data_IF_892680325836
#
_entry.id   IF_892680325836
#
_cell.length_a   1.000
_cell.length_b   1.000
_cell.length_c   1.000
_cell.angle_alpha   90.00
_cell.angle_beta   90.00
_cell.angle_gamma   90.00
#
_symmetry.space_group_name_H-M   'P 1'
#
loop_
_entity.id
_entity.type
_entity.pdbx_description
1 polymer ?
#
# COMPACT_ATOMS: atom_id res chain seq x y z
N UNK A 1 19.27 36.86 26.64
CA UNK A 1 19.40 35.72 26.26
C UNK A 1 18.03 35.84 24.99
N UNK A 2 18.28 35.69 23.98
CA UNK A 2 17.47 35.45 22.78
C UNK A 2 16.75 34.38 23.25
N UNK A 3 15.49 34.15 22.99
CA UNK A 3 14.71 32.58 23.21
C UNK A 3 15.08 31.55 21.68
N UNK A 4 15.47 30.92 22.51
CA UNK A 4 16.24 29.53 21.25
C UNK A 4 15.05 29.59 20.73
N UNK A 5 15.23 29.66 19.05
CA UNK A 5 14.12 29.42 17.79
C UNK A 5 13.86 27.98 17.58
N UNK A 6 13.52 27.42 18.40
CA UNK A 6 12.92 26.26 17.63
C UNK A 6 12.64 25.91 16.18
N UNK A 7 13.28 25.60 15.35
CA UNK A 7 13.06 25.16 14.11
C UNK A 7 12.51 23.72 13.74
N UNK A 8 11.46 23.42 12.83
CA UNK A 8 10.96 22.52 12.65
C UNK A 8 10.61 22.18 11.32
N UNK A 9 10.80 20.60 10.61
CA UNK A 9 10.61 20.64 9.25
C UNK A 9 9.90 19.46 9.37
N UNK A 10 8.63 19.57 8.49
CA UNK A 10 7.92 18.16 8.20
C UNK A 10 8.25 17.81 6.86
N UNK A 11 8.02 16.69 6.93
CA UNK A 11 8.47 15.46 6.01
C UNK A 11 6.97 14.49 6.03
N UNK A 12 6.01 14.63 4.82
CA UNK A 12 4.65 14.02 4.44
C UNK A 12 4.83 13.01 3.77
N UNK A 13 4.32 12.12 3.65
CA UNK A 13 3.65 11.31 2.50
C UNK A 13 1.98 12.08 1.62
N UNK A 14 2.41 12.38 0.90
CA UNK A 14 1.04 13.02 -0.10
C UNK A 14 0.94 11.43 -1.06
N UNK A 15 -0.53 11.47 -1.26
CA UNK A 15 -1.53 10.26 -1.78
C UNK A 15 -1.17 11.21 -3.46
N UNK A 16 -0.80 10.90 -3.93
CA UNK A 16 -1.07 11.45 -5.67
C UNK A 16 -2.03 11.38 -6.31
N UNK A 17 -2.47 9.81 -6.43
CA UNK A 17 -3.85 9.26 -7.02
C UNK A 17 -4.24 8.39 -6.07
N UNK A 18 -5.42 8.04 -6.10
CA UNK A 18 -6.40 7.07 -5.65
C UNK A 18 -7.25 6.40 -6.86
N UNK A 19 -7.18 5.38 -7.63
CA UNK A 19 -8.25 4.97 -8.82
C UNK A 19 -8.38 3.61 -8.53
N UNK A 20 -9.40 3.00 -9.37
CA UNK A 20 -9.84 1.23 -9.32
C UNK A 20 -10.13 1.16 -10.71
N UNK A 21 -9.84 0.22 -10.99
CA UNK A 21 -9.28 -0.14 -11.87
C UNK A 21 -10.14 -1.54 -12.52
N UNK A 22 -11.30 -2.03 -13.62
CA UNK A 22 -12.00 -3.03 -13.17
C UNK A 22 -11.87 -3.70 -14.82
N UNK A 23 -11.31 -5.18 -14.26
CA UNK A 23 -10.51 -6.81 -15.41
C UNK A 23 -11.87 -7.37 -15.48
N UNK A 24 -12.39 -7.37 -16.20
CA UNK A 24 -13.31 -8.57 -16.90
C UNK A 24 -12.56 -9.83 -17.81
N UNK A 25 -12.43 -10.98 -16.83
CA UNK A 25 -11.97 -12.28 -18.20
C UNK A 25 -13.66 -12.24 -18.75
N UNK A 26 -13.82 -12.81 -19.73
CA UNK A 26 -14.90 -13.54 -20.80
C UNK A 26 -14.19 -14.67 -21.05
N UNK A 27 -14.76 -15.80 -21.09
CA UNK A 27 -14.30 -17.28 -21.67
C UNK A 27 -13.61 -17.64 -20.85
N UNK A 28 -13.48 -17.52 -19.50
CA UNK A 28 -12.30 -18.26 -18.52
C UNK A 28 -12.06 -19.12 -18.92
N UNK A 29 -12.84 -20.45 -19.04
CA UNK A 29 -12.60 -21.70 -19.00
C UNK A 29 -11.48 -21.79 -20.37
N UNK A 30 -12.35 -21.11 -21.42
CA UNK A 30 -11.36 -21.60 -22.65
C UNK A 30 -9.71 -20.67 -22.78
N UNK A 31 -9.82 -19.98 -21.75
CA UNK A 31 -8.90 -18.81 -22.09
C UNK A 31 -7.46 -19.65 -20.94
N UNK A 32 -7.96 -20.51 -20.27
CA UNK A 32 -7.36 -21.54 -18.91
C UNK A 32 -6.96 -22.52 -19.51
N UNK A 33 -7.76 -22.94 -20.47
CA UNK A 33 -7.34 -24.64 -21.50
C UNK A 33 -6.42 -24.05 -22.37
N UNK A 34 -6.53 -22.78 -23.05
CA UNK A 34 -5.62 -22.24 -24.32
C UNK A 34 -4.26 -21.98 -23.81
N UNK A 35 -4.41 -21.42 -22.48
CA UNK A 35 -3.20 -20.97 -21.98
C UNK A 35 -2.13 -22.15 -21.37
N UNK A 36 -0.66 -22.15 -20.91
CA UNK A 36 0.01 -22.63 -20.33
C UNK A 36 0.59 -22.15 -19.07
N UNK A 37 1.09 -22.33 -17.85
CA UNK A 37 1.60 -21.87 -16.56
C UNK A 37 2.50 -21.01 -17.33
N UNK A 38 2.57 -20.04 -16.70
CA UNK A 38 3.72 -18.60 -16.67
C UNK A 38 3.08 -17.95 -18.23
N UNK A 39 2.10 -17.92 -18.90
CA UNK A 39 1.56 -17.20 -19.91
C UNK A 39 0.19 -16.48 -18.93
N UNK A 40 0.17 -15.00 -19.48
CA UNK A 40 -0.69 -14.32 -18.82
C UNK A 40 -1.80 -13.68 -20.25
N UNK A 41 -3.09 -13.33 -19.47
CA UNK A 41 -3.74 -11.95 -20.48
C UNK A 41 -3.11 -11.22 -19.86
N UNK A 42 -3.45 -9.90 -20.37
CA UNK A 42 -3.06 -8.35 -19.86
C UNK A 42 -4.44 -7.62 -20.34
N UNK A 43 -4.65 -6.75 -18.63
CA UNK A 43 -5.62 -5.83 -19.26
C UNK A 43 -5.13 -4.50 -20.17
N UNK A 44 -6.57 -3.90 -20.67
CA UNK A 44 -6.22 -2.57 -20.98
C UNK A 44 -5.54 -1.47 -19.93
N UNK A 45 -4.39 -0.76 -20.72
CA UNK A 45 -3.60 0.20 -20.40
C UNK A 45 -4.71 1.02 -19.28
N UNK A 46 -4.34 1.60 -18.01
CA UNK A 46 -5.03 2.85 -17.53
C UNK A 46 -3.89 3.84 -16.40
N UNK A 47 -4.39 4.69 -16.61
CA UNK A 47 -3.74 5.77 -16.03
C UNK A 47 -4.21 6.08 -14.42
N UNK A 48 -2.94 6.23 -13.54
CA UNK A 48 -2.95 6.75 -11.76
C UNK A 48 -1.78 7.17 -12.00
N UNK A 49 -1.74 8.58 -11.53
CA UNK A 49 -0.76 9.71 -11.35
C UNK A 49 0.32 9.99 -12.28
N UNK A 50 -0.05 9.99 -13.23
CA UNK A 50 0.74 10.44 -14.37
C UNK A 50 1.13 9.09 -14.99
N UNK A 51 1.43 7.79 -14.12
CA UNK A 51 1.79 6.67 -14.46
C UNK A 51 0.81 5.67 -15.44
N UNK A 52 1.32 4.97 -16.55
CA UNK A 52 0.64 3.56 -16.98
C UNK A 52 0.86 2.86 -16.02
N UNK A 53 -0.80 1.67 -16.03
CA UNK A 53 -0.27 0.68 -15.65
C UNK A 53 -1.42 -0.44 -16.70
N UNK A 54 -0.91 -2.03 -16.55
CA UNK A 54 -1.61 -3.29 -16.17
C UNK A 54 -1.52 -4.12 -15.97
N UNK A 55 -2.84 -4.59 -15.45
CA UNK A 55 -3.05 -6.23 -15.20
C UNK A 55 -2.39 -7.26 -15.61
N UNK A 56 -1.93 -8.56 -15.13
CA UNK A 56 -1.28 -9.44 -15.87
C UNK A 56 -2.04 -10.35 -14.90
N UNK A 57 -3.08 -11.26 -15.97
CA UNK A 57 -3.84 -12.00 -14.94
C UNK A 57 -3.12 -13.35 -15.84
N UNK A 58 -2.77 -14.81 -15.02
CA UNK A 58 -2.35 -15.66 -14.93
C UNK A 58 -3.10 -16.81 -14.70
N UNK A 59 -4.40 -17.28 -15.33
CA UNK A 59 -4.75 -18.30 -14.94
C UNK A 59 -5.02 -19.37 -14.62
N UNK A 60 -3.38 -20.12 -14.55
CA UNK A 60 -2.31 -21.30 -14.83
C UNK A 60 -1.36 -21.07 -14.19
N UNK A 61 -1.24 -19.83 -12.93
CA UNK A 61 -0.14 -19.67 -12.89
C UNK A 61 0.64 -18.77 -13.40
N UNK A 62 2.05 -17.99 -12.45
CA UNK A 62 2.86 -17.29 -12.72
C UNK A 62 4.16 -18.59 -13.04
N UNK A 63 4.31 -19.07 -12.59
CA UNK A 63 5.47 -20.71 -12.62
C UNK A 63 4.85 -21.71 -12.00
N UNK A 64 6.06 -22.70 -12.28
CA UNK A 64 4.93 -23.91 -11.98
C UNK A 64 4.71 -24.36 -11.15
N UNK A 65 5.43 -23.72 -9.63
CA UNK A 65 5.02 -23.87 -8.12
C UNK A 65 3.80 -23.64 -8.16
N UNK A 66 3.54 -22.41 -8.69
CA UNK A 66 1.72 -21.85 -8.67
C UNK A 66 1.00 -22.41 -9.78
N UNK A 67 1.33 -23.56 -10.44
CA UNK A 67 0.19 -24.10 -11.50
C UNK A 67 -1.04 -24.47 -10.65
N UNK A 68 -1.49 -24.47 -9.65
CA UNK A 68 -2.53 -24.66 -9.00
C UNK A 68 -3.70 -23.64 -8.38
N UNK A 69 -2.99 -21.91 -8.73
CA UNK A 69 -3.56 -21.03 -8.61
C UNK A 69 -3.30 -20.00 -9.60
N UNK A 70 -4.69 -18.99 -9.27
CA UNK A 70 -4.27 -17.93 -10.11
C UNK A 70 -3.33 -17.02 -9.59
N UNK A 71 -2.71 -16.26 -10.67
CA UNK A 71 -1.89 -15.20 -9.92
C UNK A 71 -2.25 -13.96 -10.86
N UNK A 72 -1.97 -12.86 -10.18
CA UNK A 72 -2.44 -11.74 -10.59
C UNK A 72 -0.97 -10.41 -10.31
N UNK A 73 -0.73 -9.68 -10.93
CA UNK A 73 0.15 -8.92 -10.90
C UNK A 73 -0.04 -7.34 -11.59
N UNK A 74 0.18 -6.88 -11.28
CA UNK A 74 0.57 -5.54 -11.73
C UNK A 74 1.87 -4.81 -11.76
N UNK A 75 1.51 -4.39 -13.74
CA UNK A 75 2.83 -3.74 -14.31
C UNK A 75 3.08 -2.81 -14.40
N UNK A 76 3.96 -1.58 -14.30
CA UNK A 76 4.20 -0.34 -14.54
C UNK A 76 4.95 -0.34 -15.96
N UNK A 77 3.68 0.09 -16.57
CA UNK A 77 3.69 -0.13 -18.18
C UNK A 77 4.10 1.69 -18.61
N UNK A 78 5.06 2.25 -18.15
CA UNK A 78 5.04 3.73 -18.94
C UNK A 78 6.22 3.72 -19.71
N UNK A 79 5.80 4.37 -20.86
CA UNK A 79 6.29 4.61 -22.28
C UNK A 79 7.80 5.44 -21.83
N UNK A 80 8.88 5.12 -23.12
CA UNK A 80 10.10 5.36 -22.35
C UNK A 80 10.29 6.97 -22.64
N UNK A 81 9.39 7.81 -22.79
CA UNK A 81 9.25 9.35 -22.70
C UNK A 81 8.68 9.59 -20.97
N UNK A 82 8.52 9.02 -20.34
CA UNK A 82 7.74 9.34 -19.06
C UNK A 82 9.56 8.95 -18.24
N UNK A 83 9.20 10.41 -17.24
CA UNK A 83 10.65 10.12 -16.84
C UNK A 83 10.79 9.06 -15.59
N UNK A 84 11.90 7.89 -15.59
CA UNK A 84 11.94 7.02 -14.52
C UNK A 84 12.47 7.41 -13.54
N UNK A 85 11.18 7.75 -12.24
CA UNK A 85 11.11 8.12 -11.10
C UNK A 85 11.15 6.45 -10.50
N UNK A 86 10.85 6.58 -8.85
CA UNK A 86 10.87 5.28 -8.16
C UNK A 86 8.91 5.93 -7.83
N UNK A 87 8.59 4.65 -8.13
CA UNK A 87 6.79 4.86 -7.70
C UNK A 87 6.21 4.17 -6.92
N UNK A 88 5.95 4.61 -5.66
CA UNK A 88 5.45 3.92 -4.83
C UNK A 88 3.74 3.80 -4.57
N UNK A 89 3.52 2.53 -4.82
CA UNK A 89 1.99 2.21 -5.20
C UNK A 89 1.54 0.96 -4.13
N UNK A 90 -0.31 1.73 -3.19
CA UNK A 90 -0.28 0.60 -2.42
C UNK A 90 -1.58 -0.08 -3.03
N UNK A 91 -1.87 -1.68 -3.43
CA UNK A 91 -2.35 -1.93 -4.52
C UNK A 91 -3.24 -3.21 -3.60
N UNK A 92 -4.58 -3.04 -3.84
CA UNK A 92 -5.34 -4.31 -3.28
C UNK A 92 -6.02 -4.70 -4.78
N UNK A 93 -5.59 -5.90 -5.28
CA UNK A 93 -6.16 -7.12 -5.80
C UNK A 93 -7.26 -7.56 -5.08
N UNK A 94 -8.93 -7.62 -5.51
CA UNK A 94 -10.36 -8.51 -5.02
C UNK A 94 -10.91 -9.26 -6.19
N UNK A 95 -11.95 -10.01 -5.98
CA UNK A 95 -12.52 -10.67 -6.99
C UNK A 95 -13.76 -10.05 -6.73
N UNK A 96 -14.26 -9.42 -7.64
CA UNK A 96 -15.67 -9.08 -8.00
C UNK A 96 -16.69 -10.12 -7.65
N UNK A 97 -17.75 -9.69 -6.63
CA UNK A 97 -18.56 -10.92 -6.33
C UNK A 97 -19.91 -10.65 -7.44
N UNK A 98 -20.98 -11.48 -7.00
CA UNK A 98 -21.92 -11.39 -8.12
C UNK A 98 -22.81 -10.55 -7.33
N UNK A 99 -23.84 -9.57 -7.94
CA UNK A 99 -24.82 -8.90 -7.61
C UNK A 99 -25.92 -9.77 -7.13
N UNK A 100 -26.60 -9.84 -5.98
CA UNK A 100 -27.53 -10.32 -5.00
C UNK A 100 -27.00 -11.89 -4.79
N UNK A 101 -25.88 -12.02 -4.83
CA UNK A 101 -24.77 -13.12 -4.22
C UNK A 101 -25.32 -12.72 -2.43
N UNK A 102 -25.76 -14.06 -1.58
CA UNK A 102 -25.76 -13.57 -0.14
C UNK A 102 -24.54 -13.40 0.24
N UNK A 103 -24.26 -12.25 1.11
CA UNK A 103 -22.98 -11.92 1.96
C UNK A 103 -22.42 -13.27 2.92
N UNK A 104 -23.43 -13.99 3.20
CA UNK A 104 -22.94 -14.90 3.94
C UNK A 104 -22.38 -16.05 3.21
N UNK A 105 -22.66 -16.26 2.32
CA UNK A 105 -22.14 -17.35 1.02
C UNK A 105 -20.66 -17.28 0.51
N UNK A 106 -20.17 -16.08 0.41
CA UNK A 106 -19.14 -15.76 0.12
C UNK A 106 -18.31 -14.87 0.86
N UNK A 107 -16.79 -15.28 1.70
CA UNK A 107 -16.38 -14.98 2.40
C UNK A 107 -15.23 -13.41 1.24
N UNK A 108 -15.27 -12.46 1.55
CA UNK A 108 -14.53 -11.42 0.41
C UNK A 108 -13.29 -11.97 0.06
N UNK A 109 -12.57 -11.75 -1.19
CA UNK A 109 -11.55 -12.43 -1.84
C UNK A 109 -10.55 -11.13 -2.07
N UNK A 110 -9.68 -10.93 -1.18
CA UNK A 110 -8.71 -9.57 -1.46
C UNK A 110 -7.10 -9.78 -0.85
N UNK A 111 -6.45 -8.87 -1.46
CA UNK A 111 -5.13 -9.48 -1.59
C UNK A 111 -4.08 -7.54 -1.99
N UNK A 112 -3.50 -7.08 -0.46
CA UNK A 112 -3.18 -6.47 -0.82
C UNK A 112 -1.66 -6.32 -0.60
N UNK A 113 -0.89 -5.31 -1.45
CA UNK A 113 1.03 -5.31 -1.46
C UNK A 113 0.82 -3.63 -1.19
N UNK A 114 2.10 -3.16 -0.91
CA UNK A 114 2.60 -2.08 -1.04
C UNK A 114 4.15 -2.15 -1.82
N UNK A 115 4.55 -1.73 -2.85
CA UNK A 115 5.79 -1.83 -3.98
C UNK A 115 6.12 -0.69 -4.22
N UNK A 116 7.76 -0.24 -4.41
CA UNK A 116 7.87 0.99 -5.30
C UNK A 116 8.37 0.30 -6.79
N UNK A 117 7.99 0.70 -7.78
CA UNK A 117 8.37 0.50 -8.96
C UNK A 117 9.43 1.43 -9.78
N UNK A 118 9.99 1.07 -10.65
CA UNK A 118 11.49 1.88 -11.27
C UNK A 118 11.64 1.03 -13.12
N UNK A 119 11.07 1.60 -13.83
CA UNK A 119 11.41 1.27 -15.00
C UNK A 119 12.67 1.18 -15.45
N UNK A 120 13.61 2.15 -15.08
CA UNK A 120 15.19 2.28 -15.46
C UNK A 120 15.92 0.80 -14.37
N UNK A 121 15.52 0.79 -13.09
CA UNK A 121 15.84 -0.39 -12.71
C UNK A 121 15.15 -2.19 -12.88
N UNK A 122 14.49 -1.94 -14.09
CA UNK A 122 14.01 -3.07 -14.14
C UNK A 122 12.76 -3.98 -13.13
N UNK A 123 12.71 -2.81 -12.39
CA UNK A 123 11.21 -3.43 -11.29
C UNK A 123 10.09 -3.04 -11.36
N UNK A 124 9.47 -3.57 -12.70
CA UNK A 124 8.07 -2.66 -13.16
C UNK A 124 7.02 -3.57 -12.53
N UNK A 125 6.74 -4.83 -12.06
CA UNK A 125 6.09 -5.84 -11.37
C UNK A 125 5.86 -6.26 -10.41
N UNK A 126 4.76 -6.69 -9.40
CA UNK A 126 4.33 -6.69 -8.45
C UNK A 126 3.22 -7.33 -8.52
N UNK A 127 2.91 -8.42 -7.79
CA UNK A 127 1.84 -9.05 -7.30
C UNK A 127 1.37 -10.15 -6.57
N UNK A 128 0.90 -11.46 -6.37
CA UNK A 128 0.44 -12.49 -5.44
C UNK A 128 -0.20 -13.45 -6.54
N UNK A 129 1.38 -14.20 -6.05
CA UNK A 129 1.74 -15.14 -7.13
C UNK A 129 0.82 -16.69 -6.79
N UNK A 130 -0.10 -16.81 -5.35
CA UNK A 130 -0.81 -17.04 -4.98
C UNK A 130 -2.31 -17.01 -4.44
N UNK A 131 -2.71 -16.00 -5.31
CA UNK A 131 -4.15 -15.20 -5.44
C UNK A 131 -5.20 -16.19 -5.09
N UNK A 132 -5.72 -17.05 -5.88
CA UNK A 132 -6.43 -18.01 -5.39
C UNK A 132 -6.66 -19.32 -6.21
N UNK A 133 -6.77 -20.29 -5.16
CA UNK A 133 -6.57 -21.69 -5.62
C UNK A 133 -7.58 -21.59 -7.01
N UNK A 134 -7.28 -22.59 -8.16
CA UNK A 134 -8.26 -22.56 -9.82
C UNK A 134 -9.32 -23.80 -8.84
N UNK A 135 -9.04 -24.63 -8.00
CA UNK A 135 -10.36 -25.00 -8.04
C UNK A 135 -11.32 -24.64 -7.34
N UNK A 136 -10.69 -23.45 -6.31
CA UNK A 136 -11.33 -22.70 -5.27
C UNK A 136 -12.51 -21.87 -6.41
N UNK A 137 -11.64 -21.16 -7.75
CA UNK A 137 -12.37 -19.97 -8.19
C UNK A 137 -13.43 -20.65 -9.32
N UNK A 138 -13.02 -22.48 -9.52
CA UNK A 138 -14.11 -23.01 -10.92
C UNK A 138 -15.14 -23.70 -10.01
N UNK A 139 -15.10 -24.15 -8.66
CA UNK A 139 -16.28 -24.24 -7.94
C UNK A 139 -17.03 -23.58 -7.52
N UNK A 140 -16.17 -22.30 -6.83
CA UNK A 140 -17.11 -21.10 -6.65
C UNK A 140 -17.78 -20.53 -7.22
N UNK A 141 -19.29 -20.78 -8.14
CA UNK A 141 -20.14 -19.95 -8.76
C UNK A 141 -20.50 -18.59 -8.40
N UNK A 142 -19.97 -18.05 -7.59
CA UNK A 142 -19.89 -16.69 -6.62
C UNK A 142 -19.37 -15.55 -7.07
N UNK A 143 -17.68 -16.09 -7.61
CA UNK A 143 -17.16 -15.53 -8.79
C UNK A 143 -16.95 -15.68 -10.20
N UNK A 144 -17.15 -17.01 -10.27
CA UNK A 144 -17.21 -17.18 -11.65
C UNK A 144 -18.83 -17.54 -12.10
N UNK A 145 -18.90 -16.19 -13.14
CA UNK A 145 -20.41 -16.45 -13.74
C UNK A 145 -20.58 -16.26 -15.05
N UNK A 146 -21.56 -17.35 -15.79
CA UNK A 146 -21.67 -17.10 -17.11
C UNK A 146 -19.98 -17.18 -18.09
N UNK A 147 -19.22 -18.15 -17.52
CA UNK A 147 -17.60 -17.92 -17.75
C UNK A 147 -16.85 -16.81 -18.20
N UNK A 148 -17.30 -15.80 -17.10
CA UNK A 148 -16.99 -14.57 -17.07
C UNK A 148 -16.49 -14.52 -15.07
N UNK A 149 -14.80 -13.63 -15.02
CA UNK A 149 -14.40 -13.18 -14.31
C UNK A 149 -14.06 -12.08 -13.61
N UNK A 150 -14.45 -11.32 -12.73
CA UNK A 150 -13.91 -9.93 -12.52
C UNK A 150 -12.94 -9.90 -11.57
N UNK A 151 -12.22 -8.94 -11.36
CA UNK A 151 -11.08 -8.38 -10.88
C UNK A 151 -11.22 -7.34 -10.71
N UNK A 152 -11.19 -6.28 -9.16
CA UNK A 152 -11.27 -5.34 -8.53
C UNK A 152 -9.79 -4.88 -8.71
N UNK A 153 -9.04 -3.88 -9.54
CA UNK A 153 -7.48 -3.55 -8.31
C UNK A 153 -8.50 -1.81 -8.61
N UNK A 154 -8.17 -1.98 -6.68
CA UNK A 154 -7.54 -0.42 -5.87
C UNK A 154 -6.01 -0.38 -5.92
N UNK A 155 -5.83 1.06 -6.38
CA UNK A 155 -4.03 1.41 -6.98
C UNK A 155 -4.35 2.83 -6.02
N UNK A 156 -2.89 3.12 -4.89
CA UNK A 156 -3.08 4.83 -4.20
C UNK A 156 -1.70 4.66 -5.02
N UNK A 157 -1.06 5.85 -5.55
CA UNK A 157 -0.12 6.58 -5.87
C UNK A 157 0.45 7.25 -4.49
N UNK A 158 1.43 6.73 -3.80
CA UNK A 158 2.11 8.14 -2.61
C UNK A 158 3.30 8.47 -3.44
N UNK A 159 3.55 9.49 -2.76
CA UNK A 159 4.94 10.79 -3.68
C UNK A 159 4.94 11.08 -2.34
N UNK A 160 6.63 11.34 -2.26
CA UNK A 160 7.37 11.91 -0.82
C UNK A 160 7.12 13.74 -1.15
N UNK A 161 6.70 14.43 -0.39
CA UNK A 161 6.46 15.38 -0.54
C UNK A 161 7.81 15.96 0.46
N UNK A 162 8.30 17.32 -1.20
CA UNK A 162 9.61 18.09 -0.37
C UNK A 162 9.29 18.31 1.41
N UNK A 163 10.51 18.39 1.62
CA UNK A 163 10.00 18.92 3.03
C UNK A 163 10.24 20.94 2.49
N UNK A 164 9.16 21.17 2.61
CA UNK A 164 9.02 22.67 3.06
C UNK A 164 9.67 23.24 3.96
N UNK A 165 10.60 24.22 3.51
CA UNK A 165 11.74 24.80 4.11
C UNK A 165 10.96 25.60 4.63
N UNK A 166 11.04 26.15 6.36
CA UNK A 166 11.04 26.53 7.31
C UNK A 166 9.74 27.36 7.50
N UNK A 167 8.33 26.52 7.25
CA UNK A 167 6.93 27.72 8.20
C UNK A 167 7.28 27.94 9.21
N UNK A 168 6.93 29.49 9.58
CA UNK A 168 6.68 29.65 11.23
C UNK A 168 6.59 28.54 12.34
N UNK A 169 6.84 27.89 13.08
CA UNK A 169 6.47 26.73 14.10
C UNK A 169 5.71 27.08 14.80
N UNK A 170 4.24 26.90 14.78
CA UNK A 170 2.99 26.81 15.08
C UNK A 170 2.74 26.24 16.62
N UNK A 171 2.26 26.85 17.36
CA UNK A 171 2.18 25.96 19.09
C UNK A 171 1.72 24.68 18.89
N UNK A 172 0.64 24.33 18.07
CA UNK A 172 0.18 22.55 17.74
C UNK A 172 0.84 21.78 17.14
N UNK A 173 2.34 22.92 16.23
CA UNK A 173 3.12 21.62 15.82
C UNK A 173 3.93 20.98 16.72
N UNK A 174 4.46 22.09 17.81
CA UNK A 174 5.33 21.32 18.84
C UNK A 174 4.44 20.96 19.87
N UNK A 175 3.63 20.59 20.29
CA UNK A 175 2.39 19.56 20.58
C UNK A 175 2.39 18.35 20.24
N UNK A 176 1.72 18.37 18.97
CA UNK A 176 1.90 16.64 18.08
C UNK A 176 3.25 16.11 18.14
N UNK A 177 4.15 16.74 17.78
CA UNK A 177 5.88 16.08 18.15
C UNK A 177 5.95 15.88 19.76
N UNK A 178 5.54 16.11 20.68
CA UNK A 178 5.36 16.03 21.78
C UNK A 178 6.64 17.16 22.83
N UNK A 179 6.89 18.14 22.18
CA UNK A 179 7.63 18.78 22.14
C UNK A 179 7.30 20.32 23.54
N UNK A 180 5.67 20.07 23.43
CA UNK A 180 5.24 21.10 24.34
C UNK A 180 4.31 20.31 25.50
N UNK A 181 4.66 20.42 26.68
CA UNK A 181 3.37 20.02 27.90
C UNK A 181 2.86 21.19 28.19
N UNK A 182 1.30 21.18 28.38
CA UNK A 182 -0.03 22.06 28.85
C UNK A 182 -0.19 21.71 30.53
N UNK A 183 0.60 20.63 30.92
CA UNK A 183 0.57 20.11 32.19
C UNK A 183 0.95 21.16 33.20
N UNK A 184 0.19 21.82 34.26
CA UNK A 184 0.37 22.40 35.25
C UNK A 184 1.07 22.16 36.39
N UNK A 185 0.84 20.66 36.67
CA UNK A 185 1.01 19.93 37.74
C UNK A 185 3.04 20.03 37.95
N UNK A 186 3.23 19.68 39.12
CA UNK A 186 4.43 19.70 39.63
C UNK A 186 5.37 18.27 39.15
N UNK A 187 4.87 17.09 38.77
CA UNK A 187 5.31 15.82 38.10
C UNK A 187 5.91 15.91 37.04
N UNK A 188 4.79 16.58 35.53
CA UNK A 188 5.51 16.92 34.31
C UNK A 188 6.52 17.94 34.43
N UNK A 189 6.85 18.88 35.52
CA UNK A 189 8.05 19.87 35.42
C UNK A 189 9.01 18.85 35.78
N UNK A 190 9.13 17.81 37.04
CA UNK A 190 10.60 16.72 37.48
C UNK A 190 10.65 16.15 36.15
N UNK A 191 9.82 15.40 35.51
CA UNK A 191 9.84 14.34 34.25
C UNK A 191 10.69 15.67 33.01
N UNK A 192 10.16 16.51 32.64
CA UNK A 192 11.26 17.53 31.63
C UNK A 192 12.10 18.17 32.34
N UNK A 193 12.55 18.46 33.61
CA UNK A 193 13.84 18.49 34.31
C UNK A 193 15.18 17.75 34.14
N UNK A 194 14.57 15.81 33.50
CA UNK A 194 15.22 14.80 34.25
C UNK A 194 15.96 14.86 32.85
N UNK A 195 15.23 15.35 31.74
CA UNK A 195 15.56 15.20 30.41
C UNK A 195 16.95 16.10 29.68
N UNK A 196 16.97 17.53 30.35
CA UNK A 196 17.98 18.10 29.84
C UNK A 196 19.33 17.37 30.74
N UNK A 197 19.82 16.82 31.24
CA UNK A 197 20.46 16.34 32.10
C UNK A 197 21.90 14.66 31.72
N UNK A 198 21.22 14.48 30.35
CA UNK A 198 22.02 13.54 29.71
C UNK A 198 22.46 13.30 28.40
N UNK A 199 23.17 14.04 27.82
CA UNK A 199 24.04 14.04 26.87
C UNK A 199 25.53 14.36 26.96
N UNK A 200 26.17 13.21 27.91
CA UNK A 200 27.41 12.66 28.47
C UNK A 200 27.17 11.43 28.24
N UNK A 201 28.04 10.86 27.08
CA UNK A 201 28.65 9.19 26.92
C UNK A 201 28.60 7.95 27.09
N UNK A 202 28.29 7.16 25.84
CA UNK A 202 28.63 6.25 25.26
C UNK A 202 27.27 4.81 25.80
N UNK A 203 26.86 4.26 24.61
CA UNK A 203 26.86 2.98 25.05
C UNK A 203 25.13 2.62 23.94
N UNK A 204 25.54 1.76 23.36
CA UNK A 204 24.39 0.97 22.25
C UNK A 204 23.19 0.05 23.51
N UNK A 205 22.45 0.05 23.27
CA UNK A 205 21.57 -0.92 23.35
C UNK A 205 20.14 -0.65 24.32
N UNK A 206 18.85 -1.02 23.49
CA UNK A 206 17.52 -0.97 23.80
C UNK A 206 17.09 -0.12 25.13
N UNK A 207 16.10 0.44 24.48
CA UNK A 207 14.60 0.27 24.80
C UNK A 207 13.73 1.37 24.03
N UNK A 208 13.37 1.00 22.90
CA UNK A 208 12.49 2.20 22.16
C UNK A 208 10.81 1.10 22.30
N UNK A 209 10.59 0.60 23.81
CA UNK A 209 9.46 -0.02 23.91
C UNK A 209 8.87 0.13 25.72
N UNK A 210 8.69 1.30 26.17
CA UNK A 210 8.20 0.69 27.68
C UNK A 210 7.22 2.52 27.37
N UNK A 211 6.41 3.08 27.50
CA UNK A 211 5.45 4.07 28.25
C UNK A 211 4.31 4.27 27.26
N UNK A 212 3.60 3.48 26.50
CA UNK A 212 2.12 3.69 26.55
C UNK A 212 1.08 3.40 27.39
N UNK A 213 0.31 3.98 27.57
CA UNK A 213 -0.81 3.96 28.46
C UNK A 213 -1.02 3.96 29.78
N UNK A 214 -1.26 5.36 30.53
CA UNK A 214 -2.16 5.39 31.53
C UNK A 214 -2.62 7.14 32.04
N UNK A 215 -3.67 7.89 30.53
CA UNK A 215 -4.57 8.75 31.28
C UNK A 215 -5.45 8.79 30.20
N UNK A 216 -6.27 7.94 30.03
CA UNK A 216 -8.14 8.41 29.58
C UNK A 216 -8.48 8.04 31.05
N UNK A 217 -9.71 8.97 31.26
CA UNK A 217 -11.04 9.38 31.67
C UNK A 217 -11.32 10.47 32.28
N UNK A 218 -12.35 11.43 31.60
CA UNK A 218 -12.86 12.47 31.95
C UNK A 218 -12.50 13.53 32.74
#
# INVERSE_FOLDING_TARGET
>A
MSPTGISVSTVAAAVSATETHMLKIEGYKRLKDMHCTGKFLESSRFQVAGHAWKIHFYPNGDFRENAGFVSLYLNLDDDAAVPAKDVRAEVTFSLVRRPGAPASLLPPHSESFTFTYNRAKAVTRRGVAKFIAKQKLDWFSGYLRDDCVAVRCDITVVEKSAAKEGEAVQERDVEVLGLACHCKDELCKRHHARGAARVVGLGLRQAFVKFFLRCFQV
#
